data_IF_176691009500
#
_entry.id   IF_176691009500
#
_cell.length_a   1.000
_cell.length_b   1.000
_cell.length_c   1.000
_cell.angle_alpha   90.00
_cell.angle_beta   90.00
_cell.angle_gamma   90.00
#
_symmetry.space_group_name_H-M   'P 1'
#
loop_
_entity.id
_entity.type
_entity.pdbx_description
1 polymer ?
#
# COMPACT_ATOMS: atom_id res chain seq x y z
N UNK A 1 8.95 -41.72 -9.91
CA UNK A 1 10.37 -42.00 -10.20
C UNK A 1 11.27 -40.57 -9.88
N UNK A 2 10.76 -39.58 -10.76
CA UNK A 2 12.06 -38.33 -11.14
C UNK A 2 11.75 -37.37 -9.48
N UNK A 3 10.75 -37.24 -9.25
CA UNK A 3 10.25 -36.59 -8.65
C UNK A 3 10.77 -36.60 -6.55
N UNK A 4 10.51 -38.44 -6.54
CA UNK A 4 11.41 -38.77 -5.50
C UNK A 4 12.77 -38.99 -5.49
N UNK A 5 13.36 -39.45 -6.52
CA UNK A 5 14.77 -39.05 -6.92
C UNK A 5 15.27 -37.79 -6.80
N UNK A 6 14.69 -36.76 -6.91
CA UNK A 6 14.88 -35.18 -6.75
C UNK A 6 14.70 -34.48 -5.27
N UNK A 7 13.72 -35.18 -4.39
CA UNK A 7 13.19 -35.15 -2.89
C UNK A 7 14.62 -35.95 -2.30
N UNK A 8 14.70 -37.08 -2.21
CA UNK A 8 16.27 -37.56 -1.93
C UNK A 8 17.77 -37.07 -1.94
N UNK A 9 17.76 -36.18 -3.07
CA UNK A 9 19.14 -35.16 -3.37
C UNK A 9 19.45 -34.68 -1.84
N UNK A 10 20.73 -34.51 -1.46
CA UNK A 10 21.01 -33.91 -0.42
C UNK A 10 20.99 -32.56 -0.38
N UNK A 11 20.62 -31.44 -1.61
CA UNK A 11 20.62 -30.29 -1.50
C UNK A 11 18.92 -29.99 -1.91
N UNK A 12 18.10 -31.02 -1.77
CA UNK A 12 16.72 -30.88 -2.01
C UNK A 12 16.08 -30.20 -0.69
N UNK A 13 16.36 -29.73 0.35
CA UNK A 13 15.49 -29.36 0.87
C UNK A 13 16.24 -27.63 0.62
N UNK A 14 17.11 -27.13 0.15
CA UNK A 14 17.95 -25.79 -0.70
C UNK A 14 17.20 -25.98 -1.78
N UNK A 15 17.21 -27.01 -2.99
CA UNK A 15 16.30 -26.26 -4.08
C UNK A 15 15.25 -26.67 -4.15
N UNK A 16 14.68 -27.23 -3.65
CA UNK A 16 13.46 -27.89 -3.65
C UNK A 16 12.01 -26.66 -3.99
N UNK A 17 12.10 -26.07 -2.75
CA UNK A 17 11.28 -24.94 -2.56
C UNK A 17 11.51 -23.92 -3.80
N UNK A 18 12.54 -23.37 -4.53
CA UNK A 18 12.33 -23.08 -5.83
C UNK A 18 12.23 -23.85 -7.09
N UNK A 19 12.19 -24.75 -7.17
CA UNK A 19 11.52 -25.87 -8.30
C UNK A 19 9.95 -25.78 -8.05
N UNK A 20 9.75 -26.38 -6.79
CA UNK A 20 8.54 -26.30 -6.69
C UNK A 20 7.87 -25.30 -6.61
N UNK A 21 7.95 -23.93 -6.42
CA UNK A 21 7.57 -22.35 -7.02
C UNK A 21 7.46 -22.36 -8.37
N UNK A 22 8.69 -22.64 -8.80
CA UNK A 22 8.35 -22.48 -10.17
C UNK A 22 7.26 -22.93 -10.88
N UNK A 23 6.94 -24.10 -10.67
CA UNK A 23 6.15 -25.46 -11.03
C UNK A 23 4.71 -24.65 -10.73
N UNK A 24 4.75 -24.22 -9.44
CA UNK A 24 3.36 -23.60 -9.33
C UNK A 24 2.95 -22.07 -10.11
N UNK A 25 4.19 -21.47 -10.48
CA UNK A 25 4.04 -19.89 -10.97
C UNK A 25 3.53 -20.52 -12.28
N UNK A 26 4.54 -21.38 -13.39
CA UNK A 26 4.34 -21.78 -13.98
C UNK A 26 2.71 -22.22 -14.73
N UNK A 27 2.10 -23.07 -13.99
CA UNK A 27 0.70 -23.36 -13.81
C UNK A 27 -0.13 -22.04 -14.19
N UNK A 28 -0.16 -21.06 -12.87
CA UNK A 28 -0.72 -20.03 -12.44
C UNK A 28 -0.54 -19.24 -13.80
N UNK A 29 0.26 -18.67 -14.17
CA UNK A 29 0.90 -18.22 -15.40
C UNK A 29 -0.24 -18.61 -16.74
N UNK A 30 -0.25 -19.59 -16.77
CA UNK A 30 -1.41 -20.22 -18.14
C UNK A 30 -2.63 -20.41 -17.66
N UNK A 31 -3.28 -20.84 -16.19
CA UNK A 31 -4.32 -19.76 -15.74
C UNK A 31 -5.15 -18.48 -15.47
N UNK A 32 -4.10 -18.00 -15.83
CA UNK A 32 -4.15 -16.44 -15.41
C UNK A 32 -4.71 -15.73 -16.95
N UNK A 33 -3.69 -16.25 -18.05
CA UNK A 33 -4.17 -16.15 -19.45
C UNK A 33 -5.87 -15.80 -19.69
N UNK A 34 -6.72 -17.23 -19.10
CA UNK A 34 -7.90 -17.39 -19.42
C UNK A 34 -8.70 -17.49 -17.84
N UNK A 35 -9.62 -16.39 -17.91
CA UNK A 35 -10.48 -16.09 -16.84
C UNK A 35 -11.16 -17.00 -16.02
N UNK A 36 -11.63 -17.75 -16.81
CA UNK A 36 -12.30 -19.10 -16.37
C UNK A 36 -11.27 -20.04 -15.40
N UNK A 37 -9.86 -20.21 -15.76
CA UNK A 37 -9.38 -21.18 -15.15
C UNK A 37 -8.76 -20.47 -13.81
N UNK A 38 -8.91 -19.70 -13.62
CA UNK A 38 -8.41 -18.46 -12.55
C UNK A 38 -8.65 -19.02 -11.11
N UNK A 39 -9.80 -19.62 -10.86
CA UNK A 39 -10.15 -20.42 -9.48
C UNK A 39 -9.49 -21.91 -8.91
N UNK A 40 -8.60 -22.41 -9.99
CA UNK A 40 -7.95 -23.14 -9.97
C UNK A 40 -6.57 -22.57 -8.77
N UNK A 41 -6.15 -21.32 -9.16
CA UNK A 41 -5.49 -20.67 -8.15
C UNK A 41 -5.54 -21.07 -6.64
N UNK A 42 -6.57 -20.41 -6.08
CA UNK A 42 -6.91 -20.82 -4.98
C UNK A 42 -7.16 -22.25 -4.58
N UNK A 43 -7.71 -23.66 -5.45
CA UNK A 43 -7.74 -24.72 -5.15
C UNK A 43 -6.46 -25.27 -5.11
N UNK A 44 -5.18 -25.01 -5.88
CA UNK A 44 -3.82 -25.23 -5.84
C UNK A 44 -3.42 -24.88 -4.51
N UNK A 45 -3.57 -23.83 -3.86
CA UNK A 45 -2.95 -22.99 -2.71
C UNK A 45 -3.71 -24.03 -1.17
N UNK A 46 -5.11 -24.47 -1.58
CA UNK A 46 -6.20 -25.23 -0.62
C UNK A 46 -5.40 -26.78 -0.85
N UNK A 47 -5.11 -27.30 -1.49
CA UNK A 47 -4.27 -28.67 -1.48
C UNK A 47 -2.75 -28.77 -1.22
N UNK A 48 -1.95 -28.04 -1.38
CA UNK A 48 -1.18 -27.30 -0.82
C UNK A 48 -0.72 -27.17 0.85
N UNK A 49 -2.23 -26.39 1.44
CA UNK A 49 -2.43 -26.89 2.93
C UNK A 49 -3.00 -28.03 3.39
N UNK A 50 -3.81 -28.30 2.96
CA UNK A 50 -4.48 -29.73 3.04
C UNK A 50 -3.66 -30.89 2.86
N UNK A 51 -2.43 -31.13 2.75
CA UNK A 51 -1.78 -32.47 2.86
C UNK A 51 -2.34 -33.13 3.55
N UNK A 52 -2.97 -34.80 2.77
CA UNK A 52 -3.91 -35.56 3.62
C UNK A 52 -2.39 -36.25 4.68
N UNK A 53 -3.27 -36.31 5.69
CA UNK A 53 -2.61 -37.38 7.07
C UNK A 53 -1.91 -38.54 6.27
N UNK A 54 -0.93 -39.06 6.74
CA UNK A 54 -0.05 -40.42 6.55
C UNK A 54 -1.15 -41.23 6.92
N UNK A 55 -1.95 -42.52 6.20
CA UNK A 55 -2.77 -43.30 6.17
C UNK A 55 -2.23 -44.62 5.52
N UNK A 56 -0.73 -45.30 6.21
CA UNK A 56 -0.34 -46.92 5.30
C UNK A 56 0.80 -46.76 5.52
N UNK A 57 1.73 -47.68 4.34
CA UNK A 57 2.88 -48.14 4.57
C UNK A 57 3.36 -47.05 2.89
N UNK A 58 3.97 -46.27 3.53
CA UNK A 58 4.74 -45.29 2.84
C UNK A 58 5.90 -45.53 2.34
N UNK A 59 6.29 -45.41 1.04
CA UNK A 59 7.68 -45.06 0.46
C UNK A 59 8.57 -43.86 0.99
N UNK A 60 9.91 -44.37 1.19
CA UNK A 60 10.93 -43.64 2.04
C UNK A 60 10.74 -42.05 0.94
N UNK A 61 10.61 -42.08 -0.09
CA UNK A 61 10.59 -40.98 -1.03
C UNK A 61 9.25 -39.84 -0.91
N UNK A 62 7.73 -40.86 -0.43
CA UNK A 62 6.59 -40.00 -0.47
C UNK A 62 6.91 -39.62 1.11
N UNK A 63 7.61 -39.67 2.00
CA UNK A 63 7.68 -38.91 3.47
C UNK A 63 8.79 -37.94 3.44
N UNK A 64 9.65 -38.11 2.56
CA UNK A 64 10.65 -36.70 2.36
C UNK A 64 9.74 -35.45 1.71
N UNK A 65 9.29 -36.54 0.14
CA UNK A 65 8.51 -35.33 -0.30
C UNK A 65 7.51 -34.43 0.57
N UNK A 66 6.65 -35.37 0.94
CA UNK A 66 5.93 -34.18 2.58
C UNK A 66 6.55 -33.16 3.62
N UNK A 67 8.24 -34.21 4.15
CA UNK A 67 8.60 -32.96 4.87
C UNK A 67 9.20 -31.76 3.57
N UNK A 68 9.00 -32.02 2.55
CA UNK A 68 9.95 -30.84 1.54
C UNK A 68 8.90 -29.68 1.98
N UNK A 69 7.71 -30.49 1.21
CA UNK A 69 6.53 -29.61 1.29
C UNK A 69 6.02 -28.61 2.73
N UNK A 70 6.61 -29.33 3.63
CA UNK A 70 6.17 -28.56 5.15
C UNK A 70 7.28 -27.13 5.02
N UNK A 71 8.32 -28.25 5.18
CA UNK A 71 9.17 -26.87 4.55
C UNK A 71 8.79 -26.04 3.74
N UNK A 72 8.65 -25.84 2.36
CA UNK A 72 8.07 -25.12 1.74
C UNK A 72 6.72 -24.10 2.45
N UNK A 73 6.29 -24.42 3.29
CA UNK A 73 5.03 -23.81 3.64
C UNK A 73 5.75 -22.50 4.53
N UNK A 74 6.94 -22.61 5.26
CA UNK A 74 7.85 -22.00 6.11
C UNK A 74 8.07 -21.15 5.16
N UNK A 75 8.72 -20.88 3.58
CA UNK A 75 8.75 -19.99 3.41
C UNK A 75 8.25 -19.03 2.68
N UNK A 76 9.20 -18.00 2.12
CA UNK A 76 8.41 -16.46 2.14
C UNK A 76 7.71 -16.88 0.31
N UNK A 77 8.44 -18.04 -0.71
CA UNK A 77 7.87 -18.01 -1.77
C UNK A 77 6.50 -18.86 -1.73
N UNK A 78 6.04 -19.53 -0.40
CA UNK A 78 4.92 -19.81 -0.18
C UNK A 78 3.78 -19.31 0.14
N UNK A 79 4.17 -17.99 1.31
CA UNK A 79 3.61 -16.63 1.33
C UNK A 79 3.06 -15.91 0.72
N UNK A 80 4.00 -15.40 -0.70
CA UNK A 80 3.73 -14.68 -1.84
C UNK A 80 2.84 -15.57 -2.54
N UNK A 81 2.82 -16.90 -2.72
CA UNK A 81 1.54 -17.99 -3.66
C UNK A 81 0.05 -17.50 -2.74
N UNK A 82 0.27 -17.90 -1.54
CA UNK A 82 -0.80 -17.65 -0.36
C UNK A 82 -1.85 -16.54 -1.02
N UNK A 83 -0.57 -15.35 -0.75
CA UNK A 83 -1.22 -13.80 -1.08
C UNK A 83 -2.04 -13.65 -2.50
N UNK A 84 -1.10 -14.40 -3.47
CA UNK A 84 -1.56 -14.17 -4.80
C UNK A 84 -3.27 -14.64 -4.39
N UNK A 85 -3.52 -16.21 -4.20
CA UNK A 85 -4.33 -16.73 -4.43
C UNK A 85 -5.54 -15.98 -3.65
N UNK A 86 -5.17 -15.31 -2.45
CA UNK A 86 -6.38 -14.56 -1.54
C UNK A 86 -7.21 -12.89 -2.69
N UNK A 87 -6.08 -12.84 -3.50
CA UNK A 87 -5.88 -11.53 -4.46
C UNK A 87 -7.08 -12.02 -5.64
N UNK A 88 -6.73 -13.48 -5.88
CA UNK A 88 -7.60 -13.90 -6.85
C UNK A 88 -8.71 -14.55 -7.12
N UNK A 89 -8.68 -15.28 -5.89
CA UNK A 89 -9.87 -15.62 -5.37
C UNK A 89 -10.88 -14.73 -4.37
N UNK A 90 -11.85 -15.34 -4.97
CA UNK A 90 -13.54 -14.43 -4.11
C UNK A 90 -13.52 -14.69 -3.03
N UNK A 91 -12.34 -14.50 -2.09
CA UNK A 91 -12.39 -14.16 -0.66
C UNK A 91 -13.12 -13.51 -0.51
N UNK A 92 -14.32 -13.57 0.60
CA UNK A 92 -15.40 -12.84 1.34
C UNK A 92 -14.56 -11.76 2.15
N UNK A 93 -14.42 -10.22 1.74
CA UNK A 93 -14.03 -9.26 2.65
C UNK A 93 -14.64 -9.80 4.02
N UNK A 94 -15.71 -10.45 4.38
CA UNK A 94 -15.88 -10.30 6.03
C UNK A 94 -14.74 -11.38 6.88
N UNK A 95 -13.81 -11.27 6.44
CA UNK A 95 -12.82 -12.11 7.48
C UNK A 95 -12.47 -11.17 8.58
N UNK A 96 -12.16 -11.68 9.70
CA UNK A 96 -12.05 -10.92 10.74
C UNK A 96 -10.48 -10.53 11.01
N UNK A 97 -9.32 -11.05 9.68
CA UNK A 97 -8.25 -10.71 9.92
C UNK A 97 -7.80 -9.45 9.23
N UNK A 98 -6.86 -9.27 8.76
CA UNK A 98 -6.13 -8.27 8.17
C UNK A 98 -5.21 -8.74 6.50
N UNK A 99 -5.19 -9.92 6.84
CA UNK A 99 -4.45 -10.71 5.49
C UNK A 99 -5.06 -10.83 4.09
N UNK A 100 -6.21 -11.09 4.34
CA UNK A 100 -7.71 -11.24 3.39
C UNK A 100 -7.93 -9.98 2.68
N UNK A 101 -7.42 -8.70 3.38
CA UNK A 101 -7.61 -7.08 2.64
C UNK A 101 -6.70 -6.71 1.71
N UNK A 102 -5.71 -7.28 2.13
CA UNK A 102 -4.22 -7.41 0.53
C UNK A 102 -5.68 -7.11 -0.83
N UNK A 103 -6.14 -7.74 -0.56
CA UNK A 103 -7.25 -7.93 -2.37
C UNK A 103 -7.44 -6.02 -2.66
N UNK A 104 -7.96 -5.39 -1.34
CA UNK A 104 -8.10 -4.33 -1.92
C UNK A 104 -6.91 -3.12 -2.00
N UNK A 105 -5.64 -3.73 -1.53
CA UNK A 105 -4.47 -2.55 -1.54
C UNK A 105 -3.85 -3.03 -2.49
N UNK A 106 -3.70 -2.42 -4.00
CA UNK A 106 -3.07 -3.24 -5.13
C UNK A 106 -1.78 -2.04 -5.13
N UNK A 107 -1.65 -1.23 -4.85
CA UNK A 107 -0.04 -0.43 -4.27
C UNK A 107 0.70 -1.08 -3.48
N UNK A 108 0.90 -2.38 -2.75
CA UNK A 108 0.99 -3.35 -2.26
C UNK A 108 1.86 -4.47 -2.68
N UNK A 109 1.21 -4.77 -3.93
CA UNK A 109 1.55 -5.87 -4.73
C UNK A 109 2.95 -6.53 -5.24
N UNK A 110 3.87 -5.28 -5.23
CA UNK A 110 4.92 -5.61 -6.20
C UNK A 110 5.84 -5.69 -4.85
N UNK A 111 5.52 -5.24 -3.33
CA UNK A 111 6.45 -5.52 -1.96
C UNK A 111 5.37 -7.16 -1.47
N UNK A 112 4.59 -7.27 -1.63
CA UNK A 112 3.18 -8.63 -0.99
C UNK A 112 3.43 -9.91 -1.56
N UNK A 113 3.35 -9.38 -2.93
CA UNK A 113 3.34 -10.83 -4.00
C UNK A 113 4.69 -11.17 -5.12
N UNK A 114 5.37 -10.42 -4.94
CA UNK A 114 7.16 -10.97 -5.09
C UNK A 114 7.79 -10.73 -4.23
N UNK A 115 8.83 -12.03 -4.35
CA UNK A 115 10.06 -12.14 -3.84
C UNK A 115 10.96 -11.84 -4.95
N UNK A 116 12.34 -11.72 -4.44
CA UNK A 116 13.56 -11.41 -5.26
C UNK A 116 13.86 -12.54 -6.67
N UNK A 117 13.67 -14.31 -6.28
CA UNK A 117 13.95 -14.51 -7.22
C UNK A 117 12.28 -15.02 -7.77
N UNK A 118 11.83 -14.19 -8.22
CA UNK A 118 10.59 -13.89 -9.02
C UNK A 118 10.91 -13.99 -10.22
N UNK A 119 10.00 -15.44 -10.67
CA UNK A 119 10.23 -14.80 -12.67
C UNK A 119 9.83 -13.37 -13.33
N UNK A 120 10.46 -13.21 -14.39
CA UNK A 120 9.76 -12.04 -14.99
C UNK A 120 8.12 -11.99 -15.59
N UNK A 121 7.83 -13.23 -15.67
CA UNK A 121 6.31 -13.86 -16.41
C UNK A 121 5.64 -13.62 -14.77
N UNK A 122 5.81 -14.10 -13.86
CA UNK A 122 5.15 -13.73 -12.87
C UNK A 122 5.17 -12.02 -12.26
N UNK A 123 6.65 -11.62 -12.36
CA UNK A 123 6.23 -9.96 -12.11
C UNK A 123 5.63 -9.68 -13.04
N UNK A 124 5.26 -10.39 -14.28
CA UNK A 124 4.02 -9.42 -15.14
C UNK A 124 2.98 -9.67 -14.95
N UNK A 125 2.17 -10.80 -14.36
CA UNK A 125 0.86 -11.27 -14.05
C UNK A 125 0.81 -10.79 -12.90
N UNK A 126 1.76 -10.16 -11.84
CA UNK A 126 1.60 -9.17 -10.64
C UNK A 126 1.37 -7.71 -11.14
N UNK A 127 1.70 -7.58 -12.50
CA UNK A 127 1.82 -5.94 -12.35
C UNK A 127 0.15 -6.09 -13.12
N UNK A 128 -0.28 -6.78 -14.01
CA UNK A 128 -1.39 -6.66 -14.85
C UNK A 128 -2.80 -7.16 -13.56
N UNK A 129 -2.90 -7.70 -12.66
CA UNK A 129 -3.51 -7.60 -11.78
C UNK A 129 -3.71 -6.86 -11.09
N UNK A 130 -2.56 -6.21 -10.43
CA UNK A 130 -2.81 -4.48 -9.88
C UNK A 130 -2.90 -3.71 -10.52
N UNK A 131 -2.90 -3.41 -12.17
CA UNK A 131 -3.70 -2.43 -13.00
C UNK A 131 -4.75 -2.63 -12.63
N UNK A 132 -5.19 -3.52 -12.88
CA UNK A 132 -6.24 -4.16 -13.31
C UNK A 132 -7.26 -3.78 -11.89
N UNK A 133 -7.17 -4.27 -11.14
CA UNK A 133 -7.75 -3.70 -9.34
C UNK A 133 -7.40 -2.33 -9.15
N UNK A 134 -6.53 -1.74 -9.41
CA UNK A 134 -6.23 0.35 -9.32
C UNK A 134 -7.33 0.43 -9.79
N UNK A 135 -7.09 0.13 -11.38
CA UNK A 135 -8.42 0.78 -12.50
C UNK A 135 -10.06 0.65 -11.94
N UNK A 136 -10.16 -0.74 -11.21
CA UNK A 136 -11.67 -0.99 -11.27
C UNK A 136 -11.82 0.27 -9.87
N UNK A 137 -11.15 -0.18 -8.63
CA UNK A 137 -10.96 1.10 -7.31
C UNK A 137 -10.99 2.35 -7.67
N UNK A 138 -10.33 2.88 -8.53
CA UNK A 138 -10.74 4.67 -9.18
C UNK A 138 -11.79 4.69 -10.15
N UNK A 139 -12.42 3.91 -10.64
CA UNK A 139 -13.64 3.93 -11.16
C UNK A 139 -15.02 3.70 -10.61
N UNK A 140 -14.59 3.25 -9.20
CA UNK A 140 -15.91 2.91 -8.19
C UNK A 140 -15.68 4.41 -7.62
N UNK A 141 -14.26 4.94 -7.21
CA UNK A 141 -14.31 5.98 -6.41
C UNK A 141 -14.74 6.91 -7.04
N UNK A 142 -14.40 7.03 -8.42
CA UNK A 142 -15.06 8.07 -9.40
C UNK A 142 -16.63 8.01 -9.29
N UNK A 143 -17.56 6.91 -9.42
CA UNK A 143 -18.62 6.87 -9.58
C UNK A 143 -19.02 7.32 -8.27
N UNK A 144 -19.09 6.60 -6.92
CA UNK A 144 -19.05 6.78 -5.80
C UNK A 144 -19.18 8.31 -5.57
N UNK A 145 -17.87 9.77 -5.78
CA UNK A 145 -18.44 10.54 -5.33
C UNK A 145 -19.29 11.38 -6.61
N UNK A 146 -19.30 10.86 -7.45
CA UNK A 146 -20.03 11.49 -8.52
C UNK A 146 -21.66 11.61 -7.83
N UNK A 147 -21.63 10.35 -7.59
CA UNK A 147 -23.33 10.22 -6.65
C UNK A 147 -23.38 11.02 -5.29
N UNK A 148 -21.76 11.35 -4.63
CA UNK A 148 -22.11 12.04 -3.39
C UNK A 148 -22.50 13.09 -3.77
N UNK A 149 -21.54 13.68 -4.44
CA UNK A 149 -22.05 15.04 -5.65
C UNK A 149 -23.22 15.57 -6.08
N UNK A 150 -23.95 14.73 -6.42
CA UNK A 150 -25.51 14.31 -6.70
C UNK A 150 -26.01 14.76 -5.97
N UNK A 151 -26.43 14.20 -4.79
CA UNK A 151 -27.33 13.83 -3.84
C UNK A 151 -27.05 15.15 -2.73
N UNK A 152 -25.29 15.96 -2.87
CA UNK A 152 -25.66 17.18 -2.18
C UNK A 152 -26.17 18.37 -3.00
N UNK A 153 -26.15 18.26 -4.35
CA UNK A 153 -26.84 19.29 -5.21
C UNK A 153 -28.24 19.19 -5.24
N UNK A 154 -29.07 18.39 -5.27
CA UNK A 154 -29.98 18.35 -4.72
C UNK A 154 -30.93 18.78 -3.61
N UNK A 155 -30.44 18.18 -2.24
CA UNK A 155 -30.28 18.59 -1.19
C UNK A 155 -30.64 20.24 -1.27
N UNK A 156 -29.86 20.71 -1.89
CA UNK A 156 -29.63 22.30 -2.02
C UNK A 156 -30.63 23.05 -2.60
N UNK A 157 -31.60 21.88 -3.78
CA UNK A 157 -32.06 22.78 -4.78
C UNK A 157 -33.66 22.57 -3.56
N UNK A 158 -34.05 22.38 -3.09
CA UNK A 158 -35.42 21.99 -2.42
C UNK A 158 -36.48 21.43 -3.31
N UNK A 159 -36.31 20.53 -4.12
CA UNK A 159 -37.13 20.11 -4.78
C UNK A 159 -38.00 18.93 -4.04
N UNK A 160 -38.90 19.10 -3.35
CA UNK A 160 -39.45 17.91 -2.71
C UNK A 160 -40.39 17.01 -3.69
N UNK A 161 -40.53 17.08 -5.03
CA UNK A 161 -40.85 16.42 -6.13
C UNK A 161 -40.23 15.57 -6.75
N UNK A 162 -38.91 16.31 -7.01
CA UNK A 162 -37.95 15.57 -7.66
C UNK A 162 -36.83 14.11 -7.28
N UNK A 163 -37.79 13.21 -7.15
CA UNK A 163 -37.68 11.85 -7.31
C UNK A 163 -36.74 11.07 -6.70
N UNK A 164 -37.01 10.29 -5.44
CA UNK A 164 -35.72 9.38 -5.36
C UNK A 164 -35.83 8.28 -6.24
N UNK A 165 -36.05 8.35 -7.17
CA UNK A 165 -36.25 7.34 -8.44
C UNK A 165 -35.07 7.10 -9.38
N UNK A 166 -34.45 8.61 -9.26
CA UNK A 166 -33.68 8.87 -10.56
C UNK A 166 -31.93 8.87 -10.49
N UNK A 167 -32.03 8.83 -8.93
CA UNK A 167 -29.96 8.23 -8.64
C UNK A 167 -30.01 7.06 -8.12
N UNK A 168 -29.56 6.22 -9.04
CA UNK A 168 -28.74 4.67 -8.60
C UNK A 168 -28.05 4.89 -7.24
N UNK A 169 -27.95 4.40 -6.14
CA UNK A 169 -26.80 4.56 -5.07
C UNK A 169 -26.21 3.47 -5.39
N UNK A 170 -25.06 4.44 -5.11
CA UNK A 170 -23.10 3.81 -5.29
C UNK A 170 -23.27 3.49 -3.85
N UNK A 171 -22.28 2.33 -3.87
CA UNK A 171 -21.87 1.84 -2.27
C UNK A 171 -20.21 3.03 -2.08
N UNK A 172 -19.83 2.88 -0.97
CA UNK A 172 -18.54 3.87 -0.50
C UNK A 172 -17.63 2.24 -1.08
N UNK A 173 -16.72 2.49 -2.16
CA UNK A 173 -15.80 1.17 -2.38
C UNK A 173 -14.67 1.56 -0.86
N UNK A 174 -14.26 2.13 -0.25
CA UNK A 174 -13.20 2.39 0.90
C UNK A 174 -13.92 1.20 1.90
N UNK A 175 -13.29 1.10 3.14
CA UNK A 175 -13.31 0.76 4.36
C UNK A 175 -13.79 2.03 5.72
N UNK A 176 -13.80 3.22 4.66
CA UNK A 176 -13.71 4.64 5.83
C UNK A 176 -15.19 5.16 5.83
N UNK A 177 -15.87 5.49 6.64
CA UNK A 177 -17.17 6.02 6.78
C UNK A 177 -17.66 7.36 5.72
N UNK A 178 -18.72 7.34 5.40
CA UNK A 178 -18.86 8.21 4.39
C UNK A 178 -18.58 9.51 4.67
N UNK A 179 -18.40 10.00 6.13
CA UNK A 179 -17.63 11.01 6.61
C UNK A 179 -16.26 11.16 6.75
N UNK A 180 -15.39 9.98 6.88
CA UNK A 180 -13.86 10.13 6.53
C UNK A 180 -13.42 9.76 5.62
N UNK A 181 -14.51 9.29 4.61
CA UNK A 181 -14.00 9.44 2.91
C UNK A 181 -14.07 10.57 2.49
N UNK A 182 -15.47 11.77 2.73
CA UNK A 182 -15.71 12.87 2.18
C UNK A 182 -14.79 14.17 2.95
N UNK A 183 -14.35 13.80 4.23
CA UNK A 183 -12.47 14.64 4.95
C UNK A 183 -11.68 13.98 4.27
N UNK A 184 -10.95 13.41 3.98
CA UNK A 184 -9.98 12.77 2.87
C UNK A 184 -10.32 13.18 1.80
N UNK A 185 -10.73 13.11 1.21
CA UNK A 185 -11.79 13.78 -0.02
C UNK A 185 -11.26 15.61 -0.53
N UNK A 186 -11.92 15.97 0.87
CA UNK A 186 -11.56 17.56 0.99
C UNK A 186 -10.39 17.69 1.12
N UNK A 187 -9.46 17.14 2.07
CA UNK A 187 -7.62 17.26 1.94
C UNK A 187 -7.45 17.01 0.77
N UNK A 188 -7.21 15.88 0.03
CA UNK A 188 -6.34 15.45 -1.17
C UNK A 188 -6.65 16.08 -2.46
N UNK A 189 -7.92 16.67 -2.32
CA UNK A 189 -8.40 17.30 -3.93
C UNK A 189 -8.43 18.87 -3.13
N UNK A 190 -8.91 19.22 -2.35
CA UNK A 190 -8.92 20.95 -1.62
C UNK A 190 -8.01 21.60 -1.56
N UNK A 191 -8.20 22.73 -1.44
CA UNK A 191 -6.95 23.71 -1.13
C UNK A 191 -6.77 23.50 0.34
N UNK A 192 -5.69 22.93 0.92
CA UNK A 192 -5.30 22.80 2.08
C UNK A 192 -4.82 23.58 3.20
N UNK A 193 -4.10 24.50 2.25
CA UNK A 193 -3.47 25.54 3.15
C UNK A 193 -3.84 27.01 2.25
N UNK A 194 -4.33 27.51 2.66
CA UNK A 194 -5.37 28.92 2.13
C UNK A 194 -5.69 28.60 0.82
N UNK A 195 -5.34 29.44 -0.17
CA UNK A 195 -5.73 28.88 -2.18
C UNK A 195 -4.99 27.96 -2.25
N UNK A 196 -4.38 26.88 -2.11
CA UNK A 196 -3.26 26.00 -2.44
C UNK A 196 -3.36 24.36 -2.30
N UNK A 197 -3.58 23.68 -3.19
CA UNK A 197 -3.63 22.05 -3.05
C UNK A 197 -2.34 21.68 -2.75
N UNK A 198 -2.18 20.36 -2.39
CA UNK A 198 -0.95 20.01 -2.27
C UNK A 198 0.23 20.02 -3.21
N UNK A 199 -0.26 19.72 -4.60
CA UNK A 199 0.09 19.98 -5.91
C UNK A 199 0.98 21.60 -5.81
N UNK A 200 0.15 22.34 -5.51
CA UNK A 200 0.71 23.61 -5.81
C UNK A 200 1.61 24.24 -4.66
N UNK A 201 1.43 23.67 -3.38
CA UNK A 201 2.87 23.76 -2.55
C UNK A 201 3.67 23.39 -2.77
N UNK A 202 3.71 21.78 -3.30
CA UNK A 202 5.13 20.90 -3.87
C UNK A 202 5.68 21.67 -5.06
N UNK A 203 4.96 22.04 -5.80
CA UNK A 203 5.59 22.73 -7.00
C UNK A 203 6.08 23.97 -6.84
N UNK A 204 5.89 24.81 -5.96
CA UNK A 204 5.99 26.01 -5.29
C UNK A 204 7.45 25.79 -4.66
N UNK A 205 7.27 24.85 -3.69
CA UNK A 205 8.66 24.47 -2.65
C UNK A 205 9.73 24.28 -3.66
N UNK A 206 9.81 23.30 -4.58
CA UNK A 206 10.31 22.97 -5.75
C UNK A 206 11.29 23.74 -6.29
N UNK A 207 10.51 24.87 -6.75
CA UNK A 207 10.88 25.88 -7.86
C UNK A 207 11.61 27.28 -6.42
N UNK A 208 11.60 27.04 -5.35
CA UNK A 208 11.60 27.86 -4.52
C UNK A 208 13.34 26.92 -4.00
N UNK A 209 13.45 25.92 -3.28
CA UNK A 209 14.49 24.62 -3.75
C UNK A 209 15.50 25.05 -4.58
N UNK A 210 15.30 25.12 -6.24
CA UNK A 210 15.89 25.13 -7.07
C UNK A 210 17.26 26.26 -6.78
N UNK A 211 16.50 27.58 -6.15
CA UNK A 211 17.49 28.72 -5.50
C UNK A 211 18.18 28.78 -4.55
N UNK A 212 17.98 27.36 -3.88
CA UNK A 212 18.79 27.18 -2.79
C UNK A 212 20.03 27.29 -2.72
N UNK A 213 20.82 27.92 -1.78
CA UNK A 213 22.46 27.96 -2.09
C UNK A 213 23.03 26.74 -1.70
N UNK A 214 22.75 26.31 -0.43
CA UNK A 214 23.53 24.61 0.56
C UNK A 214 22.13 24.25 0.51
N UNK A 215 22.65 22.81 0.71
CA UNK A 215 21.46 21.73 1.53
C UNK A 215 21.41 21.69 2.70
N UNK A 216 21.91 22.40 3.40
CA UNK A 216 21.58 22.88 5.03
C UNK A 216 20.05 23.65 5.11
N UNK A 217 20.38 24.94 4.44
CA UNK A 217 19.02 25.94 4.17
C UNK A 217 18.05 24.72 3.55
N UNK A 218 18.14 23.96 2.67
CA UNK A 218 17.70 23.09 1.92
C UNK A 218 16.30 22.09 2.83
N UNK A 219 17.25 21.72 3.86
CA UNK A 219 17.02 20.52 5.23
C UNK A 219 15.55 21.74 6.29
N UNK A 220 16.52 23.11 6.47
CA UNK A 220 15.71 24.21 7.18
C UNK A 220 14.18 24.69 6.84
N UNK A 221 14.18 24.46 5.31
CA UNK A 221 12.75 25.48 4.04
C UNK A 221 12.03 23.73 4.30
N UNK A 222 12.57 22.42 4.55
CA UNK A 222 11.99 20.93 4.10
C UNK A 222 11.31 21.16 5.34
N UNK A 223 11.90 21.76 6.87
CA UNK A 223 11.22 21.13 7.44
C UNK A 223 10.07 22.37 8.17
N UNK A 224 9.99 23.31 7.65
CA UNK A 224 9.13 24.48 7.60
C UNK A 224 8.12 23.94 6.54
N UNK A 225 7.98 23.66 5.17
CA UNK A 225 7.37 22.98 4.32
C UNK A 225 6.39 22.04 4.86
N UNK A 226 7.33 20.47 5.79
CA UNK A 226 6.30 19.61 6.49
C UNK A 226 5.62 19.71 7.73
N UNK A 227 6.14 20.96 8.29
CA UNK A 227 5.20 21.36 9.62
C UNK A 227 4.12 22.40 9.46
N UNK A 228 4.01 23.31 8.08
CA UNK A 228 3.53 24.27 8.47
C UNK A 228 1.55 24.06 8.09
N UNK A 229 1.59 22.82 7.90
CA UNK A 229 -0.23 22.48 8.17
C UNK A 229 -0.39 21.44 9.15
N UNK A 230 0.45 20.94 10.36
CA UNK A 230 0.51 20.41 11.47
C UNK A 230 0.39 21.33 12.82
N UNK A 231 -0.67 20.64 13.17
CA UNK A 231 -1.40 21.58 14.31
C UNK A 231 -0.45 21.84 15.60
N UNK A 232 -0.15 23.23 15.69
CA UNK A 232 0.59 24.00 16.67
C UNK A 232 0.55 23.08 17.97
N UNK A 233 -0.12 22.84 18.67
CA UNK A 233 -0.05 21.87 19.88
C UNK A 233 0.35 20.94 19.75
N UNK A 234 0.28 19.98 18.98
CA UNK A 234 1.14 18.65 18.80
C UNK A 234 2.42 19.17 18.34
N UNK A 235 2.80 19.61 17.46
CA UNK A 235 3.82 20.02 16.94
C UNK A 235 5.07 20.39 18.33
N UNK A 236 4.42 21.84 18.66
CA UNK A 236 5.10 21.87 19.82
C UNK A 236 5.48 21.03 21.07
N UNK A 237 4.93 19.87 21.21
CA UNK A 237 5.20 18.90 22.17
C UNK A 237 6.85 18.41 21.83
N UNK A 238 6.49 17.46 21.02
CA UNK A 238 8.35 17.06 21.20
C UNK A 238 8.48 16.69 19.30
N UNK A 239 7.13 15.96 18.54
CA UNK A 239 7.66 16.29 16.88
C UNK A 239 8.06 16.52 16.29
N UNK A 240 7.56 18.03 16.29
CA UNK A 240 8.82 18.88 15.65
C UNK A 240 10.27 18.90 15.84
N UNK A 241 10.23 19.06 17.14
CA UNK A 241 12.17 19.10 17.62
C UNK A 241 12.71 17.73 17.38
N UNK A 242 11.85 16.92 17.26
CA UNK A 242 12.54 15.38 16.71
C UNK A 242 13.03 15.38 15.38
N UNK A 243 11.46 16.02 14.25
CA UNK A 243 11.65 15.94 12.96
C UNK A 243 12.81 16.69 12.23
N UNK A 244 13.20 17.99 13.36
CA UNK A 244 14.01 19.20 12.72
C UNK A 244 15.26 18.38 13.11
N UNK A 245 15.54 18.21 13.99
CA UNK A 245 17.26 16.94 14.71
C UNK A 245 17.09 15.86 13.94
N UNK A 246 16.10 15.44 13.09
CA UNK A 246 15.90 13.90 12.25
C UNK A 246 16.84 14.45 11.21
N UNK A 247 16.49 15.69 9.88
CA UNK A 247 16.32 16.57 9.15
C UNK A 247 17.84 16.76 9.64
N UNK A 248 18.15 17.70 10.26
CA UNK A 248 20.06 17.88 10.67
C UNK A 248 20.70 16.97 10.26
N UNK A 249 20.54 15.74 11.18
CA UNK A 249 21.04 14.66 11.17
C UNK A 249 21.12 13.89 9.84
N UNK A 250 20.24 14.19 8.90
CA UNK A 250 20.52 13.87 7.79
C UNK A 250 21.40 14.00 6.64
N UNK A 251 22.19 13.75 6.19
CA UNK A 251 23.35 13.80 5.37
C UNK A 251 24.10 15.02 5.68
N UNK A 252 24.76 15.17 6.82
CA UNK A 252 25.44 16.48 7.48
C UNK A 252 26.71 16.62 6.24
N UNK A 253 27.32 15.84 6.34
CA UNK A 253 28.70 15.75 5.42
C UNK A 253 28.65 16.84 4.08
N UNK A 254 26.92 16.62 3.57
CA UNK A 254 26.48 17.50 2.02
C UNK A 254 25.93 18.79 2.39
N UNK A 255 26.24 19.58 3.62
CA UNK A 255 25.15 20.18 4.01
C UNK A 255 25.85 21.52 3.25
N UNK A 256 27.19 22.00 2.81
CA UNK A 256 27.49 22.99 2.18
C UNK A 256 27.50 22.84 0.65
N UNK A 257 26.91 21.79 0.30
CA UNK A 257 26.34 21.64 -1.61
C UNK A 257 25.42 22.30 -1.71
N UNK A 258 25.05 22.19 -3.55
CA UNK A 258 24.00 22.52 -3.75
C UNK A 258 23.12 21.22 -3.25
N UNK A 259 21.56 21.56 -2.94
CA UNK A 259 20.36 20.20 -2.98
C UNK A 259 20.57 19.36 -4.80
N UNK A 260 20.88 18.05 -4.18
CA UNK A 260 20.81 17.58 -5.77
C UNK A 260 19.82 16.80 -5.50
N UNK A 261 19.24 16.30 -6.81
CA UNK A 261 18.05 15.37 -6.94
C UNK A 261 18.21 13.96 -6.14
N UNK A 262 19.44 13.19 -6.08
CA UNK A 262 19.96 12.65 -5.29
C UNK A 262 19.95 12.94 -3.65
N UNK A 263 20.11 14.14 -3.49
CA UNK A 263 20.12 14.40 -2.17
C UNK A 263 18.85 14.58 -1.79
N UNK A 264 18.01 15.06 -2.49
CA UNK A 264 16.42 14.81 -2.04
C UNK A 264 15.72 13.76 -2.12
N UNK A 265 16.23 12.56 -3.08
CA UNK A 265 15.59 11.28 -3.10
C UNK A 265 15.88 10.82 -1.92
N UNK A 266 17.40 10.74 -1.17
CA UNK A 266 17.80 10.22 -0.50
C UNK A 266 17.51 10.58 1.02
N UNK A 267 17.03 12.09 1.06
CA UNK A 267 16.14 12.76 2.20
C UNK A 267 14.70 11.83 2.29
N UNK A 268 14.22 12.37 1.03
CA UNK A 268 12.59 11.83 1.10
C UNK A 268 12.45 10.63 1.85
N UNK A 269 13.26 9.36 1.01
CA UNK A 269 13.33 7.90 1.68
C UNK A 269 13.81 7.76 3.34
N UNK A 270 14.84 8.82 3.85
CA UNK A 270 15.61 8.59 5.42
C UNK A 270 13.93 9.29 6.28
N UNK A 271 13.24 10.27 5.58
CA UNK A 271 12.18 11.11 6.01
C UNK A 271 10.92 9.44 6.25
N UNK A 272 10.68 9.27 5.48
CA UNK A 272 9.50 8.01 5.13
C UNK A 272 10.14 6.69 6.20
N UNK A 273 11.55 6.37 6.36
CA UNK A 273 11.85 5.43 7.21
C UNK A 273 11.59 5.93 9.19
N UNK A 274 11.77 7.25 9.41
CA UNK A 274 11.56 8.05 10.50
C UNK A 274 9.95 7.83 10.55
N UNK A 275 9.17 8.51 9.75
CA UNK A 275 7.56 8.85 9.86
C UNK A 275 6.70 7.41 9.91
N UNK A 276 7.30 6.21 9.17
CA UNK A 276 6.34 4.71 8.93
C UNK A 276 7.20 3.70 10.04
N UNK A 277 8.19 3.24 9.03
CA UNK A 277 9.05 2.13 9.81
C UNK A 277 9.90 2.01 9.19
N UNK A 278 11.38 1.36 9.58
CA UNK A 278 12.37 1.41 9.84
C UNK A 278 13.18 0.24 8.96
N UNK A 279 12.32 -0.61 8.92
CA UNK A 279 12.96 -2.24 8.60
C UNK A 279 11.89 -3.27 9.12
N UNK A 280 11.86 -4.22 8.14
CA UNK A 280 11.11 -5.68 8.82
C UNK A 280 11.57 -6.14 9.26
N UNK A 281 12.98 -6.16 9.94
CA UNK A 281 13.49 -6.96 10.84
C UNK A 281 13.44 -5.76 12.56
N UNK A 282 13.22 -4.73 12.00
CA UNK A 282 12.44 -4.14 13.63
C UNK A 282 11.78 -3.05 13.31
N UNK A 283 10.36 -3.62 12.71
CA UNK A 283 9.24 -2.93 12.49
C UNK A 283 8.53 -1.52 13.76
N UNK A 284 9.83 -0.69 13.99
CA UNK A 284 9.64 -0.14 15.09
C UNK A 284 9.25 1.71 14.19
N UNK A 285 7.70 1.62 14.40
CA UNK A 285 6.52 2.28 13.64
C UNK A 285 5.88 2.92 14.89
N UNK A 286 6.34 3.31 16.12
CA UNK A 286 5.63 3.92 17.11
C UNK A 286 5.94 6.03 16.90
N UNK A 287 6.72 6.36 16.06
CA UNK A 287 6.56 7.25 15.42
C UNK A 287 4.91 7.72 14.37
N UNK A 288 4.93 6.78 13.33
CA UNK A 288 3.97 6.47 12.88
C UNK A 288 2.46 6.38 13.71
N UNK A 289 2.68 5.87 14.47
CA UNK A 289 1.30 5.66 15.61
C UNK A 289 0.81 6.55 16.33
N UNK A 290 1.53 7.47 16.61
CA UNK A 290 1.90 8.51 17.28
C UNK A 290 0.93 9.66 16.16
N UNK A 291 1.49 9.65 15.60
CA UNK A 291 1.26 10.50 14.62
C UNK A 291 -0.49 10.60 13.66
N UNK A 292 -0.98 9.32 13.89
CA UNK A 292 -2.10 8.57 13.57
C UNK A 292 -3.48 8.82 14.94
N UNK A 293 -2.26 8.70 15.92
CA UNK A 293 -3.28 8.95 16.88
C UNK A 293 -3.42 10.36 17.47
N UNK A 294 -2.69 11.56 17.59
CA UNK A 294 -2.99 12.78 17.49
C UNK A 294 -3.54 13.67 15.99
N UNK A 295 -2.88 13.24 15.38
CA UNK A 295 -3.27 14.18 13.82
C UNK A 295 -4.26 13.68 13.15
N UNK A 296 -4.66 12.07 13.26
CA UNK A 296 -5.68 11.21 12.27
C UNK A 296 -5.04 11.02 11.09
N UNK A 297 -5.46 9.40 10.73
CA UNK A 297 -5.00 9.11 9.45
C UNK A 297 -5.07 9.56 8.30
N UNK A 298 -5.92 10.99 7.98
CA UNK A 298 -5.93 11.75 6.90
C UNK A 298 -4.76 12.40 6.97
N UNK A 299 -4.72 13.29 7.97
CA UNK A 299 -3.74 14.67 8.11
C UNK A 299 -2.46 14.27 8.19
N UNK A 300 -2.48 12.85 8.64
CA UNK A 300 -0.82 12.11 8.42
C UNK A 300 -0.59 11.41 7.04
N UNK A 301 -1.82 11.36 6.45
CA UNK A 301 -1.40 10.57 5.06
C UNK A 301 -1.31 12.15 4.24
N UNK A 302 -1.43 12.87 4.35
CA UNK A 302 -1.00 14.40 3.56
C UNK A 302 0.29 14.89 3.83
N UNK A 303 0.83 14.66 5.15
CA UNK A 303 2.22 14.68 5.35
C UNK A 303 2.75 14.06 4.34
N UNK A 304 2.76 12.34 4.69
CA UNK A 304 3.18 11.69 3.43
C UNK A 304 3.25 11.64 2.19
N UNK A 305 2.31 12.48 1.98
CA UNK A 305 1.94 13.02 0.30
C UNK A 305 2.66 14.23 0.19
N UNK A 306 2.66 14.86 0.84
CA UNK A 306 3.45 15.97 0.89
C UNK A 306 5.07 15.73 0.34
N UNK A 307 5.82 14.68 0.91
CA UNK A 307 7.13 13.80 0.78
C UNK A 307 7.06 13.04 -0.53
N UNK A 308 6.05 12.47 -1.41
CA UNK A 308 6.11 11.51 -2.13
C UNK A 308 5.54 12.97 -3.49
N UNK A 309 5.19 14.33 -3.53
CA UNK A 309 4.46 14.86 -4.57
C UNK A 309 6.25 15.61 -4.36
N UNK A 310 6.58 16.17 -3.68
CA UNK A 310 8.16 16.37 -3.51
C UNK A 310 8.95 15.60 -4.57
N UNK A 311 9.32 14.54 -4.20
CA UNK A 311 9.95 13.41 -4.64
C UNK A 311 9.06 12.42 -5.53
N UNK A 312 8.49 12.22 -6.49
CA UNK A 312 8.15 10.76 -6.87
C UNK A 312 8.26 9.62 -7.36
N UNK A 313 9.80 10.06 -7.20
CA UNK A 313 11.04 8.44 -7.22
C UNK A 313 10.55 7.84 -6.09
N UNK A 314 10.10 7.92 -4.95
CA UNK A 314 10.39 7.72 -3.98
C UNK A 314 8.73 6.95 -3.36
N UNK A 315 7.82 7.16 -4.38
CA UNK A 315 6.80 6.41 -4.06
C UNK A 315 6.64 4.57 -4.02
N UNK A 316 7.08 4.22 -4.97
CA UNK A 316 7.66 2.74 -4.61
C UNK A 316 8.18 2.70 -2.68
N UNK A 317 9.08 3.10 -2.46
CA UNK A 317 9.54 3.07 -1.21
C UNK A 317 8.36 3.70 -0.17
N UNK A 318 7.49 4.47 -0.11
CA UNK A 318 6.57 4.59 0.71
C UNK A 318 5.91 3.13 0.93
N UNK A 319 5.42 2.37 -0.44
CA UNK A 319 4.48 1.16 -0.91
C UNK A 319 5.48 0.30 0.09
N UNK A 320 6.75 0.29 -0.30
CA UNK A 320 7.41 -0.64 0.65
C UNK A 320 7.45 -0.83 2.41
N UNK A 321 7.60 0.50 2.92
CA UNK A 321 7.36 0.77 3.93
C UNK A 321 5.73 -0.02 4.63
N UNK A 322 4.60 0.76 3.76
CA UNK A 322 3.36 0.03 4.34
C UNK A 322 3.20 -1.00 3.78
N UNK A 323 3.74 -2.42 3.27
CA UNK A 323 4.07 -3.33 3.04
C UNK A 323 4.30 -3.99 3.88
N UNK A 324 5.39 -3.38 4.71
CA UNK A 324 6.33 -4.25 6.05
C UNK A 324 5.02 -4.01 7.22
N UNK A 325 4.26 -2.73 7.45
CA UNK A 325 3.68 -2.94 8.17
C UNK A 325 2.29 -4.34 8.03
N UNK A 326 1.83 -3.85 6.70
CA UNK A 326 0.58 -4.61 6.73
C UNK A 326 1.12 -6.17 7.01
N UNK A 327 2.28 -6.29 6.53
CA UNK A 327 3.06 -7.80 6.45
C UNK A 327 3.18 -8.34 8.14
N UNK A 328 3.82 -7.23 8.82
CA UNK A 328 3.72 -7.39 10.08
C UNK A 328 2.75 -7.57 11.17
N UNK A 329 1.57 -6.96 10.34
CA UNK A 329 -0.01 -7.35 11.10
C UNK A 329 -1.08 -8.26 10.45
N UNK A 330 -0.61 -9.05 9.57
CA UNK A 330 -1.30 -9.73 8.41
C UNK A 330 -2.25 -10.74 9.20
N UNK A 331 -1.22 -11.26 10.45
CA UNK A 331 -2.43 -12.24 11.65
C UNK A 331 -3.56 -11.57 12.16
N UNK A 332 -3.08 -10.36 12.33
CA UNK A 332 -3.89 -9.36 13.65
C UNK A 332 -5.44 -9.33 13.09
N UNK A 333 -5.71 -9.11 14.13
CA UNK A 333 -7.64 -9.20 13.44
C UNK A 333 -7.65 -7.21 13.40
N UNK A 334 -8.99 -7.05 12.64
CA UNK A 334 -9.50 -5.76 12.21
C UNK A 334 -9.57 -4.73 13.29
N UNK A 335 -10.36 -5.53 14.28
CA UNK A 335 -10.46 -4.43 15.61
C UNK A 335 -9.11 -4.04 16.29
N UNK A 336 -8.08 -5.16 16.17
CA UNK A 336 -6.72 -4.47 16.79
C UNK A 336 -6.10 -3.53 16.06
N UNK A 337 -6.20 -3.62 14.93
CA UNK A 337 -5.68 -2.68 14.09
C UNK A 337 -6.40 -1.34 13.22
N UNK A 338 -7.51 -1.05 13.76
CA UNK A 338 -8.28 -0.10 13.42
C UNK A 338 -7.23 1.14 12.30
N UNK A 339 -6.42 1.60 13.00
CA UNK A 339 -5.24 2.88 12.73
C UNK A 339 -4.61 2.68 11.65
N UNK A 340 -4.07 0.79 11.03
CA UNK A 340 -3.45 0.41 10.01
C UNK A 340 -4.66 0.38 8.86
N UNK A 341 -5.92 -0.05 9.09
CA UNK A 341 -7.16 -0.12 8.09
C UNK A 341 -7.41 1.22 7.74
N UNK A 342 -7.23 2.63 8.28
CA UNK A 342 -7.34 3.60 8.21
C UNK A 342 -6.38 4.11 7.13
N UNK A 343 -5.41 4.24 7.32
CA UNK A 343 -4.15 4.27 6.80
C UNK A 343 -4.13 4.24 5.57
N UNK A 344 -3.88 2.91 5.09
CA UNK A 344 -4.06 2.41 3.75
C UNK A 344 -5.26 2.64 3.08
N UNK A 345 -6.65 2.63 3.78
CA UNK A 345 -7.25 3.59 2.66
C UNK A 345 -7.51 5.00 2.20
N UNK A 346 -6.58 5.53 3.32
CA UNK A 346 -6.30 6.88 3.35
C UNK A 346 -4.89 6.80 2.14
N UNK A 347 -4.48 5.93 2.15
CA UNK A 347 -3.59 6.33 1.45
C UNK A 347 -3.65 5.70 -0.27
N UNK A 348 -4.43 4.67 0.00
CA UNK A 348 -4.88 4.45 -1.29
C UNK A 348 -6.00 5.38 -2.34
N UNK A 349 -6.84 6.35 -1.27
CA UNK A 349 -7.44 7.12 -1.79
C UNK A 349 -6.63 8.52 -2.42
N UNK A 350 -5.69 8.81 -1.68
CA UNK A 350 -4.61 9.59 -2.25
C UNK A 350 -3.89 9.52 -3.15
N UNK A 351 -3.44 7.95 -3.81
CA UNK A 351 -2.65 7.19 -4.27
C UNK A 351 -3.28 7.81 -5.96
N UNK A 352 -4.62 7.38 -5.63
CA UNK A 352 -5.85 7.22 -7.07
C UNK A 352 -5.98 8.83 -7.35
N UNK A 353 -6.05 9.71 -6.42
CA UNK A 353 -5.91 11.14 -6.49
C UNK A 353 -5.21 11.22 -7.48
N UNK A 354 -3.78 11.32 -7.03
CA UNK A 354 -2.72 11.78 -6.91
C UNK A 354 -1.31 11.42 -8.76
N UNK A 355 -1.65 9.88 -8.23
CA UNK A 355 -1.06 9.28 -9.13
C UNK A 355 -1.85 7.89 -10.31
N UNK A 356 -2.80 8.30 -9.60
CA UNK A 356 -4.17 7.34 -10.67
C UNK A 356 -4.90 8.30 -11.92
N UNK A 357 -6.14 7.44 -12.05
CA UNK A 357 -6.91 7.79 -13.07
C UNK A 357 -8.29 8.50 -12.19
N UNK A 358 -8.58 8.59 -11.04
CA UNK A 358 -9.80 8.86 -10.66
C UNK A 358 -9.94 9.95 -10.85
N UNK A 359 -11.67 10.01 -11.64
CA UNK A 359 -11.70 11.44 -11.89
C UNK A 359 -13.00 12.07 -11.22
N UNK A 360 -12.00 12.95 -10.57
CA UNK A 360 -13.35 13.84 -9.15
C UNK A 360 -13.14 14.86 -9.74
N UNK A 361 -13.47 15.65 -10.94
CA UNK A 361 -13.40 16.89 -11.67
C UNK A 361 -14.78 17.58 -11.23
N UNK A 362 -15.90 16.48 -10.82
CA UNK A 362 -16.85 17.19 -9.96
C UNK A 362 -16.89 17.70 -8.61
N UNK A 363 -16.09 17.12 -7.64
CA UNK A 363 -15.49 17.87 -6.70
C UNK A 363 -14.79 19.16 -7.09
N UNK A 364 -14.41 19.44 -7.46
CA UNK A 364 -13.45 21.05 -7.92
C UNK A 364 -14.77 22.14 -8.16
N UNK A 365 -15.82 21.82 -8.59
CA UNK A 365 -16.76 22.47 -8.75
C UNK A 365 -17.92 23.03 -7.67
N UNK A 366 -17.65 22.50 -6.69
CA UNK A 366 -18.24 22.15 -5.28
C UNK A 366 -17.80 22.61 -4.27
N UNK A 367 -16.26 22.90 -4.20
CA UNK A 367 -15.16 23.06 -3.60
C UNK A 367 -14.81 23.88 -3.70
#
# INVERSE_FOLDING_TARGET
MVLEKLAMDKQAEQEFKFILNRCCHILINSWQIQPQHQSAIPELVALLDNIPPTTGVYSRGSRRLRHLLQLFKETDQYLTLHRLSQVVGETSTSSTEVGPLIQRYPYLYEHCLLSEDSSYEHQQTVRQIQSRLQQRFELDLSKYVTYQVRCAQMKRQDSKDASTKIIQPVKNPTLLTDHELGTALKQFVGKVQGSHTCRDLAQSFLTHSSQTPCYKDFKDDLYEYLTASINPAYGKRQFNSRLHEHLKNTLPQSDNQKPSEFLILRTCSQLLNFLVVESSQRPKHFVFVDLITNLGATVTTVLLLKIVLLCRKVKPYLEKRFSILFNHYESSTRDGVPWLIKSLENLNVAFSIHFGRADLSCLSQIM
#
